data_IF_956498638096
#
_entry.id   IF_956498638096
#
_cell.length_a   1.000
_cell.length_b   1.000
_cell.length_c   1.000
_cell.angle_alpha   90.00
_cell.angle_beta   90.00
_cell.angle_gamma   90.00
#
_symmetry.space_group_name_H-M   'P 1'
#
loop_
_entity.id
_entity.type
_entity.pdbx_description
1 polymer ?
#
# COMPACT_ATOMS: atom_id res chain seq x y z
N UNK A 1 1.66 -26.56 36.31
CA UNK A 1 1.55 -26.81 35.16
C UNK A 1 0.58 -26.61 33.97
N UNK A 2 0.53 -25.03 33.88
CA UNK A 2 -0.69 -25.11 32.58
C UNK A 2 -0.04 -24.12 31.65
N UNK A 3 0.65 -24.16 30.73
CA UNK A 3 1.39 -22.97 29.98
C UNK A 3 0.61 -22.24 29.23
N UNK A 4 0.45 -21.21 29.64
CA UNK A 4 0.47 -19.55 28.97
C UNK A 4 1.12 -19.47 28.03
N UNK A 5 1.15 -19.98 26.92
CA UNK A 5 1.75 -19.56 25.79
C UNK A 5 0.93 -18.79 24.91
N UNK A 6 0.83 -17.67 24.10
CA UNK A 6 -0.06 -17.18 22.76
C UNK A 6 -0.73 -16.36 23.44
N UNK A 7 -0.17 -14.86 23.73
CA UNK A 7 -0.76 -13.91 23.38
C UNK A 7 0.48 -12.55 24.10
N UNK A 8 1.11 -12.00 23.59
CA UNK A 8 2.04 -11.59 23.55
C UNK A 8 1.22 -10.35 23.48
N UNK A 9 0.92 -9.32 24.29
CA UNK A 9 0.24 -8.00 24.26
C UNK A 9 1.28 -7.42 24.33
N UNK A 10 2.44 -7.44 23.23
CA UNK A 10 3.37 -6.29 23.42
C UNK A 10 3.03 -5.72 21.94
N UNK A 11 3.16 -4.49 22.13
CA UNK A 11 3.06 -3.12 21.36
C UNK A 11 1.91 -3.86 19.97
N UNK A 12 0.72 -3.18 20.14
CA UNK A 12 0.19 -2.83 18.92
C UNK A 12 1.17 -2.47 17.64
N UNK A 13 1.69 -2.83 17.18
CA UNK A 13 2.32 -2.65 15.52
C UNK A 13 0.99 -1.78 15.28
N UNK A 14 0.84 -0.57 14.53
CA UNK A 14 0.51 0.05 14.01
C UNK A 14 0.67 -0.25 12.44
N UNK A 15 -0.63 -0.69 11.27
CA UNK A 15 -0.70 -0.70 9.97
C UNK A 15 -0.96 0.29 9.22
N UNK A 16 0.14 0.59 8.06
CA UNK A 16 -0.61 1.38 8.20
C UNK A 16 -0.17 0.77 5.76
N UNK A 17 -1.25 1.60 5.45
CA UNK A 17 -1.76 1.31 4.54
C UNK A 17 -1.00 1.86 3.44
N UNK A 18 -0.50 2.39 2.42
CA UNK A 18 0.26 3.04 1.42
C UNK A 18 -0.59 2.48 -0.10
N UNK A 19 -1.86 3.30 -0.10
CA UNK A 19 -2.52 2.65 -1.57
C UNK A 19 -2.52 3.53 -2.73
N UNK A 20 -1.81 3.17 -4.23
CA UNK A 20 -1.85 4.34 -4.77
C UNK A 20 -1.32 3.47 -5.89
N UNK A 21 -1.15 4.33 -7.13
CA UNK A 21 -0.80 4.12 -8.56
C UNK A 21 0.69 4.35 -8.79
N UNK A 22 1.23 4.00 -9.75
CA UNK A 22 2.58 4.01 -10.03
C UNK A 22 3.53 4.99 -9.64
N UNK A 23 3.07 6.03 -8.79
CA UNK A 23 4.38 6.63 -7.86
C UNK A 23 4.65 5.89 -6.67
N UNK A 24 3.09 5.23 -6.13
CA UNK A 24 3.60 4.49 -4.57
C UNK A 24 4.46 3.65 -5.15
N UNK A 25 4.08 3.07 -6.23
CA UNK A 25 4.86 1.58 -6.98
C UNK A 25 6.56 2.00 -7.14
N UNK A 26 7.01 3.30 -6.90
CA UNK A 26 7.94 3.88 -7.25
C UNK A 26 8.75 3.40 -8.72
N UNK A 27 7.53 3.83 -9.50
CA UNK A 27 8.48 3.58 -11.05
C UNK A 27 9.04 4.60 -11.28
N UNK A 28 10.18 4.45 -11.97
CA UNK A 28 11.65 5.39 -12.42
C UNK A 28 11.25 6.30 -13.76
N UNK A 29 11.07 7.49 -13.66
CA UNK A 29 10.98 7.35 -15.42
C UNK A 29 12.38 7.88 -16.07
N UNK A 30 13.49 7.98 -15.38
CA UNK A 30 14.68 7.95 -15.95
C UNK A 30 15.23 6.44 -16.62
N UNK A 31 14.79 5.43 -15.97
CA UNK A 31 15.19 4.03 -16.30
C UNK A 31 14.23 3.86 -16.97
N UNK A 32 13.03 4.10 -16.74
CA UNK A 32 11.70 3.12 -16.91
C UNK A 32 11.73 2.01 -15.59
N UNK A 33 12.72 1.93 -15.29
CA UNK A 33 12.51 0.49 -13.79
C UNK A 33 11.91 0.78 -12.54
N UNK A 34 12.14 0.37 -11.72
CA UNK A 34 11.72 0.63 -9.99
C UNK A 34 12.50 1.13 -9.27
N UNK A 35 12.34 2.23 -8.04
CA UNK A 35 13.24 2.83 -7.81
C UNK A 35 13.04 1.52 -6.39
N UNK A 36 14.18 1.49 -5.72
CA UNK A 36 14.41 0.80 -4.92
C UNK A 36 13.93 1.01 -3.18
N UNK A 37 13.75 -0.27 -2.52
CA UNK A 37 12.54 -0.14 -1.63
C UNK A 37 12.58 1.18 -0.15
N UNK A 38 14.13 1.56 -0.61
CA UNK A 38 14.50 2.90 0.43
C UNK A 38 14.05 4.13 -0.51
N UNK A 39 14.14 4.04 -1.39
CA UNK A 39 14.28 5.71 -2.46
C UNK A 39 12.33 5.43 -2.59
N UNK A 40 11.45 4.68 -2.56
CA UNK A 40 9.98 4.93 -2.38
C UNK A 40 9.70 5.12 -1.55
N UNK A 41 8.45 6.48 -1.96
CA UNK A 41 8.02 6.77 -0.52
C UNK A 41 7.57 5.95 0.48
N UNK A 42 7.12 5.36 0.29
CA UNK A 42 6.65 4.24 1.19
C UNK A 42 7.58 3.30 2.57
N UNK A 43 8.85 3.03 1.66
CA UNK A 43 9.96 2.62 2.47
C UNK A 43 11.00 4.20 3.16
N UNK A 44 10.87 5.31 2.59
CA UNK A 44 10.95 6.82 3.47
C UNK A 44 10.11 6.56 4.39
N UNK A 45 8.82 6.15 4.59
CA UNK A 45 7.57 6.64 5.57
C UNK A 45 7.99 5.15 6.66
N UNK A 46 7.90 4.36 6.37
CA UNK A 46 8.53 3.05 7.07
C UNK A 46 9.86 3.38 8.07
N UNK A 47 11.00 4.22 7.12
CA UNK A 47 12.30 4.56 8.66
C UNK A 47 11.40 5.58 8.82
N UNK A 48 11.05 6.54 8.52
CA UNK A 48 10.58 7.75 9.46
C UNK A 48 9.38 7.11 10.99
N UNK A 49 8.62 6.42 10.42
CA UNK A 49 7.58 5.79 11.13
C UNK A 49 8.28 4.89 12.58
N UNK A 50 9.72 4.23 11.85
CA UNK A 50 10.28 3.22 12.81
C UNK A 50 9.51 1.90 13.23
N UNK A 51 10.00 1.08 14.15
CA UNK A 51 9.72 -0.47 14.27
C UNK A 51 8.27 -0.33 14.99
N UNK A 52 7.61 0.60 15.45
CA UNK A 52 6.22 0.54 16.35
C UNK A 52 4.97 0.08 14.73
N UNK A 53 5.43 0.88 13.86
CA UNK A 53 4.42 0.95 12.53
C UNK A 53 5.51 -0.30 11.52
N UNK A 54 3.91 -0.59 10.68
CA UNK A 54 4.81 -1.27 9.41
C UNK A 54 3.84 -1.10 8.16
N UNK A 55 4.52 -0.67 7.53
CA UNK A 55 4.01 0.09 6.02
C UNK A 55 3.81 -0.74 5.06
N UNK A 56 2.58 -1.11 4.54
CA UNK A 56 2.27 -1.94 3.63
C UNK A 56 2.09 -1.40 2.42
N UNK A 57 2.99 -1.47 1.27
CA UNK A 57 3.17 -0.93 -0.44
C UNK A 57 1.85 -1.37 -0.92
N UNK A 58 1.09 -0.85 -1.03
CA UNK A 58 -0.10 -1.85 -2.35
C UNK A 58 -0.34 -0.10 -3.56
N UNK A 59 1.05 -0.28 -4.37
CA UNK A 59 0.77 0.44 -5.55
C UNK A 59 0.92 -0.46 -6.63
N UNK A 60 -0.17 -0.04 -7.56
CA UNK A 60 -0.20 -0.91 -8.29
C UNK A 60 0.12 0.48 -10.35
N UNK A 61 0.55 0.33 -10.96
CA UNK A 61 1.07 1.46 -11.95
C UNK A 61 -0.18 1.17 -12.98
N UNK A 62 -0.40 2.22 -13.59
CA UNK A 62 -1.79 2.56 -13.89
C UNK A 62 -2.86 2.43 -13.48
N UNK A 63 -3.03 2.15 -11.94
CA UNK A 63 -4.76 2.46 -11.20
C UNK A 63 -5.10 3.74 -11.33
N UNK A 64 -6.56 3.05 -11.77
CA UNK A 64 -7.52 4.22 -11.67
C UNK A 64 -8.22 4.35 -10.21
N UNK A 65 -8.88 5.73 -10.26
CA UNK A 65 -10.05 5.33 -9.01
C UNK A 65 -10.79 4.98 -8.74
N UNK A 66 -11.76 4.92 -9.92
CA UNK A 66 -12.60 4.27 -10.15
C UNK A 66 -13.42 3.39 -11.53
N UNK A 67 -12.54 3.43 -12.19
CA UNK A 67 -12.79 2.71 -13.39
C UNK A 67 -12.28 2.03 -13.66
N UNK A 68 -13.17 0.96 -14.60
CA UNK A 68 -11.98 -0.15 -15.14
C UNK A 68 -11.23 0.22 -16.53
N UNK A 69 -10.00 0.12 -16.52
CA UNK A 69 -8.73 0.35 -17.15
C UNK A 69 -9.37 -0.61 -19.12
N UNK A 70 -9.56 0.24 -20.06
CA UNK A 70 -10.54 -0.59 -21.07
C UNK A 70 -9.47 -1.56 -22.21
N UNK A 71 -7.95 -1.46 -21.52
CA UNK A 71 -6.91 -2.21 -21.91
C UNK A 71 -6.38 -3.15 -21.40
N UNK A 72 -6.18 -2.71 -20.04
CA UNK A 72 -5.19 -3.85 -19.02
C UNK A 72 -6.49 -4.24 -17.90
N UNK A 73 -7.72 -3.54 -17.96
CA UNK A 73 -8.60 -4.54 -17.70
C UNK A 73 -9.56 -4.06 -15.90
N UNK A 74 -10.38 -5.02 -15.49
CA UNK A 74 -10.70 -4.44 -14.14
C UNK A 74 -9.96 -3.97 -12.48
N UNK A 75 -9.04 -4.83 -13.08
CA UNK A 75 -8.30 -4.85 -11.98
C UNK A 75 -7.82 -3.53 -11.61
N UNK A 76 -7.49 -2.51 -12.70
CA UNK A 76 -6.91 -1.40 -12.24
C UNK A 76 -8.09 0.40 -11.67
N UNK A 77 -9.33 -0.93 -11.41
CA UNK A 77 -9.78 -0.17 -10.47
C UNK A 77 -9.70 -0.18 -9.50
N UNK A 78 -9.23 1.25 -8.91
CA UNK A 78 -9.00 1.29 -7.36
C UNK A 78 -10.19 1.38 -5.92
N UNK A 79 -11.21 1.72 -6.88
CA UNK A 79 -12.25 1.54 -5.78
C UNK A 79 -13.04 -0.12 -5.19
N UNK A 80 -12.79 -1.11 -7.06
CA UNK A 80 -12.61 -2.55 -7.07
C UNK A 80 -11.57 -3.20 -5.55
N UNK A 81 -10.47 -2.80 -6.26
CA UNK A 81 -9.62 -3.69 -5.43
C UNK A 81 -9.04 -3.17 -3.78
N UNK A 82 -9.71 -1.90 -3.63
CA UNK A 82 -9.35 -1.23 -2.47
C UNK A 82 -9.88 -2.53 -0.94
N UNK A 83 -10.83 -2.85 -1.31
CA UNK A 83 -11.88 -3.66 -0.71
C UNK A 83 -11.04 -5.28 0.05
N UNK A 84 -10.71 -5.60 -1.44
CA UNK A 84 -9.84 -6.61 -0.53
C UNK A 84 -8.83 -6.36 0.51
N UNK A 85 -8.14 -5.50 -0.26
CA UNK A 85 -6.57 -4.82 0.51
C UNK A 85 -7.19 -4.44 2.09
N UNK A 86 -8.00 -3.89 2.42
CA UNK A 86 -8.11 -3.11 3.21
C UNK A 86 -9.30 -4.56 4.25
N UNK A 87 -9.47 -5.77 4.02
CA UNK A 87 -9.71 -6.96 5.01
C UNK A 87 -8.58 -7.77 4.63
N UNK A 88 -7.97 -7.45 4.03
CA UNK A 88 -6.11 -8.03 4.16
C UNK A 88 -5.51 -7.68 5.17
N UNK A 89 -5.25 -6.25 5.85
CA UNK A 89 -4.76 -5.76 6.85
C UNK A 89 -5.77 -6.10 8.28
N UNK A 90 -4.89 -5.80 8.94
CA UNK A 90 -4.99 -5.80 10.57
C UNK A 90 -6.08 -4.84 11.13
N UNK A 91 -7.01 -4.98 12.41
CA UNK A 91 -8.39 -3.97 12.62
C UNK A 91 -8.01 -2.51 12.45
N UNK A 92 -6.44 -2.40 12.72
CA UNK A 92 -6.39 -0.64 13.16
C UNK A 92 -4.93 -0.60 12.33
N UNK A 93 -6.00 0.38 11.32
CA UNK A 93 -4.86 0.67 10.05
C UNK A 93 -5.27 2.38 10.09
N UNK A 94 -4.01 3.25 9.99
CA UNK A 94 -4.02 4.62 9.17
C UNK A 94 -3.97 4.38 7.42
N UNK A 95 -5.12 4.84 7.02
CA UNK A 95 -4.90 4.72 5.02
C UNK A 95 -4.82 6.00 4.97
N UNK A 96 -3.26 5.86 3.90
CA UNK A 96 -2.72 6.98 3.37
C UNK A 96 -2.67 6.55 1.87
N UNK A 97 -4.07 7.11 1.40
CA UNK A 97 -4.38 7.06 -0.03
C UNK A 97 -3.49 7.90 -1.03
N UNK A 98 -2.55 7.69 -1.56
CA UNK A 98 -1.97 8.79 -2.57
C UNK A 98 -2.47 8.34 -4.10
N UNK A 99 -4.05 8.61 -4.33
CA UNK A 99 -4.45 8.60 -5.42
C UNK A 99 -3.47 10.24 -6.19
N UNK A 100 -3.06 10.02 -7.39
CA UNK A 100 -3.12 11.15 -8.35
C UNK A 100 -3.35 10.62 -9.77
N UNK A 101 -4.03 11.93 -10.59
CA UNK A 101 -4.15 11.92 -12.00
C UNK A 101 -4.58 11.23 -13.26
N UNK A 102 -5.62 11.01 -13.56
CA UNK A 102 -6.28 11.24 -15.03
C UNK A 102 -5.37 10.37 -15.67
N UNK A 103 -6.13 9.24 -15.90
CA UNK A 103 -6.15 8.11 -17.37
C UNK A 103 -7.46 8.69 -17.76
N UNK A 104 -7.37 10.03 -18.48
CA UNK A 104 -8.12 10.13 -19.33
C UNK A 104 -9.15 9.04 -20.09
N UNK A 105 -10.55 9.10 -20.16
CA UNK A 105 -11.26 8.28 -21.00
C UNK A 105 -10.42 8.20 -22.39
#
# INVERSE_FOLDING_TARGET
MKNQTWYRVDAAMFEVLCYGDSNTCGADPQTGGRFSIDERWPGVLQKALGEDYHVIEEGLGGRTTVWDDPVEGHHKNGAKYLIPCLEAVSSIYELTVTTCSTTSP
#
